data_IF_264263807205
#
_entry.id   IF_264263807205
#
_cell.length_a   1.000
_cell.length_b   1.000
_cell.length_c   1.000
_cell.angle_alpha   90.00
_cell.angle_beta   90.00
_cell.angle_gamma   90.00
#
_symmetry.space_group_name_H-M   'P 1'
#
loop_
_entity.id
_entity.type
_entity.pdbx_description
1 polymer ?
#
# COMPACT_ATOMS: atom_id res chain seq x y z
N UNK A 1 -5.38 -7.37 -20.86
CA UNK A 1 -5.37 -7.69 -19.62
C UNK A 1 -6.06 -8.42 -18.66
N UNK A 2 -5.47 -9.63 -18.48
CA UNK A 2 -5.96 -10.88 -17.67
C UNK A 2 -7.00 -9.67 -16.05
N UNK A 3 -7.84 -10.02 -16.14
CA UNK A 3 -8.64 -9.65 -14.65
C UNK A 3 -8.39 -10.72 -13.50
N UNK A 4 -7.64 -9.81 -12.47
CA UNK A 4 -8.11 -10.74 -11.46
C UNK A 4 -9.10 -10.82 -11.08
N UNK A 5 -9.29 -12.39 -11.36
CA UNK A 5 -10.16 -13.08 -10.29
C UNK A 5 -10.61 -12.81 -8.43
N UNK A 6 -11.75 -12.82 -8.58
CA UNK A 6 -11.90 -12.25 -7.15
C UNK A 6 -12.66 -13.53 -6.39
N UNK A 7 -12.47 -14.11 -5.59
CA UNK A 7 -14.11 -14.93 -4.60
C UNK A 7 -14.45 -13.78 -3.68
N UNK A 8 -15.82 -13.49 -3.81
CA UNK A 8 -16.54 -12.67 -2.49
C UNK A 8 -16.92 -13.41 -1.55
N UNK A 9 -16.73 -14.05 -0.59
CA UNK A 9 -17.30 -14.68 0.62
C UNK A 9 -17.93 -13.92 1.53
N UNK A 10 -19.22 -13.98 2.09
CA UNK A 10 -19.77 -12.96 3.05
C UNK A 10 -20.38 -13.88 3.99
N UNK A 11 -19.93 -13.66 5.53
CA UNK A 11 -20.17 -14.10 6.21
C UNK A 11 -22.01 -13.32 7.09
N UNK A 12 -23.05 -13.98 6.98
CA UNK A 12 -24.08 -12.99 6.97
C UNK A 12 -24.43 -12.37 8.24
N UNK A 13 -23.87 -13.55 9.35
CA UNK A 13 -24.03 -13.03 10.44
C UNK A 13 -23.36 -11.69 11.31
N UNK A 14 -21.84 -11.96 10.44
CA UNK A 14 -20.71 -11.18 11.01
C UNK A 14 -20.47 -9.43 10.11
N UNK A 15 -21.84 -9.74 8.84
CA UNK A 15 -21.97 -8.31 7.55
C UNK A 15 -22.80 -7.80 8.32
N UNK A 16 -22.65 -6.24 7.28
CA UNK A 16 -23.77 -5.68 7.44
C UNK A 16 -24.25 -5.90 5.66
N UNK A 17 -25.66 -6.10 5.95
CA UNK A 17 -26.70 -6.04 4.66
C UNK A 17 -26.76 -4.89 3.87
N UNK A 18 -26.66 -3.98 4.46
CA UNK A 18 -26.89 -2.20 3.73
C UNK A 18 -25.64 -1.85 3.17
N UNK A 19 -24.49 -2.36 4.01
CA UNK A 19 -23.45 -2.05 2.65
C UNK A 19 -22.55 -2.78 1.05
N UNK A 20 -23.63 -3.96 1.40
CA UNK A 20 -23.31 -5.14 0.39
C UNK A 20 -22.85 -4.20 -1.24
N UNK A 21 -23.54 -2.97 -1.58
CA UNK A 21 -23.67 -2.55 -2.99
C UNK A 21 -22.04 -2.05 -3.03
N UNK A 22 -22.24 -1.32 -1.91
CA UNK A 22 -20.32 -0.15 -1.43
C UNK A 22 -19.51 -1.10 -1.63
N UNK A 23 -19.60 -2.37 -0.85
CA UNK A 23 -18.65 -3.43 -0.78
C UNK A 23 -18.24 -4.40 -2.23
N UNK A 24 -19.23 -4.80 -3.29
CA UNK A 24 -19.42 -4.56 -4.61
C UNK A 24 -18.66 -4.20 -5.41
N UNK A 25 -18.65 -2.57 -5.02
CA UNK A 25 -17.97 -1.57 -5.43
C UNK A 25 -16.56 -1.37 -5.66
N UNK A 26 -16.50 -1.51 -4.20
CA UNK A 26 -14.91 -1.72 -3.67
C UNK A 26 -13.86 -2.63 -3.71
N UNK A 27 -14.27 -3.56 -3.51
CA UNK A 27 -13.84 -5.20 -4.21
C UNK A 27 -13.93 -4.95 -5.80
N UNK A 28 -14.97 -4.83 -6.57
CA UNK A 28 -14.53 -4.63 -7.81
C UNK A 28 -13.71 -3.98 -8.52
N UNK A 29 -13.17 -2.42 -7.74
CA UNK A 29 -11.69 -1.73 -7.97
C UNK A 29 -10.41 -3.00 -8.34
N UNK A 30 -10.49 -3.44 -7.42
CA UNK A 30 -9.13 -4.73 -7.48
C UNK A 30 -9.32 -6.18 -8.68
N UNK A 31 -10.39 -6.01 -8.84
CA UNK A 31 -10.45 -7.03 -9.66
C UNK A 31 -11.94 -7.65 -10.24
N UNK A 32 -12.17 -8.90 -10.86
CA UNK A 32 -13.38 -9.41 -11.42
C UNK A 32 -14.31 -10.17 -10.36
N UNK A 33 -14.99 -9.72 -9.54
CA UNK A 33 -16.12 -10.51 -8.89
C UNK A 33 -16.72 -11.62 -9.58
N UNK A 34 -15.85 -12.81 -9.39
CA UNK A 34 -16.36 -14.15 -10.31
C UNK A 34 -17.04 -15.32 -9.55
N UNK A 35 -16.93 -15.23 -8.02
CA UNK A 35 -17.43 -16.13 -6.74
C UNK A 35 -18.49 -14.83 -6.22
N UNK A 36 -19.50 -14.94 -5.93
CA UNK A 36 -20.16 -14.28 -4.95
C UNK A 36 -21.01 -15.57 -3.84
N UNK A 37 -20.63 -15.63 -2.68
CA UNK A 37 -21.32 -16.49 -1.74
C UNK A 37 -21.35 -15.74 -0.96
N UNK A 38 -22.48 -16.13 0.19
CA UNK A 38 -22.95 -15.92 1.43
C UNK A 38 -23.40 -17.17 2.37
N UNK A 39 -22.72 -16.63 3.31
CA UNK A 39 -23.28 -18.36 4.74
C UNK A 39 -24.24 -18.05 5.82
N UNK A 40 -24.62 -18.65 5.97
CA UNK A 40 -25.71 -18.54 7.15
C UNK A 40 -26.66 -19.80 7.24
N UNK A 41 -26.88 -19.54 8.34
CA UNK A 41 -28.82 -20.36 8.72
C UNK A 41 -30.18 -19.13 8.06
N UNK A 42 -30.43 -19.61 7.09
CA UNK A 42 -31.28 -18.82 6.40
C UNK A 42 -32.91 -19.32 7.33
N UNK A 43 -32.90 -20.40 8.09
CA UNK A 43 -33.79 -20.55 8.70
C UNK A 43 -34.04 -19.31 10.10
N UNK A 44 -32.89 -18.83 10.31
CA UNK A 44 -32.75 -18.03 11.38
C UNK A 44 -33.50 -16.32 10.53
N UNK A 45 -34.48 -16.09 11.60
CA UNK A 45 -34.98 -14.83 11.39
C UNK A 45 -34.42 -13.47 11.14
N UNK A 46 -32.79 -13.60 11.81
CA UNK A 46 -32.00 -12.47 12.16
C UNK A 46 -31.42 -12.32 10.45
N UNK A 47 -31.56 -13.23 9.47
CA UNK A 47 -30.85 -13.70 7.83
C UNK A 47 -32.02 -12.72 7.05
N UNK A 48 -33.27 -13.04 7.46
CA UNK A 48 -34.34 -12.45 6.41
C UNK A 48 -33.68 -10.81 5.45
N UNK A 49 -32.85 -9.99 6.58
CA UNK A 49 -32.45 -9.09 6.07
C UNK A 49 -31.47 -9.02 4.75
N UNK A 50 -30.98 -10.13 4.38
CA UNK A 50 -30.26 -10.61 3.30
C UNK A 50 -31.00 -10.60 1.80
N UNK A 51 -32.39 -11.15 1.84
CA UNK A 51 -33.19 -11.91 1.28
C UNK A 51 -33.25 -10.69 -0.07
N UNK A 52 -33.64 -9.63 -0.18
CA UNK A 52 -33.81 -8.51 -0.86
C UNK A 52 -32.31 -8.39 -1.75
N UNK A 53 -31.73 -8.41 -1.00
CA UNK A 53 -30.09 -7.76 -1.84
C UNK A 53 -29.20 -9.35 -2.43
N UNK A 54 -29.75 -10.60 -1.92
CA UNK A 54 -29.32 -11.88 -2.77
C UNK A 54 -29.20 -11.98 -3.81
N UNK A 55 -31.32 -11.39 -3.85
CA UNK A 55 -31.30 -11.46 -5.71
C UNK A 55 -31.04 -10.33 -6.63
N UNK A 56 -30.86 -9.22 -5.95
CA UNK A 56 -30.53 -7.94 -6.76
C UNK A 56 -29.62 -8.24 -7.21
N UNK A 57 -28.19 -8.32 -6.44
CA UNK A 57 -26.71 -8.69 -6.48
C UNK A 57 -26.66 -9.86 -6.84
N UNK A 58 -27.56 -10.86 -7.52
CA UNK A 58 -27.00 -12.25 -7.65
C UNK A 58 -26.13 -12.90 -6.96
N UNK A 59 -26.16 -13.13 -5.77
CA UNK A 59 -25.09 -13.55 -4.59
C UNK A 59 -25.67 -14.96 -4.18
N UNK A 60 -25.09 -15.74 -4.57
CA UNK A 60 -25.47 -17.42 -4.25
C UNK A 60 -25.68 -17.90 -2.64
N UNK A 61 -27.16 -17.86 -2.04
CA UNK A 61 -26.71 -18.38 -0.31
C UNK A 61 -26.46 -19.73 -0.49
N UNK A 62 -25.41 -20.07 0.73
CA UNK A 62 -25.21 -21.22 1.32
C UNK A 62 -25.75 -21.81 2.24
N UNK A 63 -26.44 -22.45 3.06
CA UNK A 63 -27.25 -23.11 3.58
C UNK A 63 -26.21 -23.89 4.62
N UNK A 64 -26.32 -23.30 6.13
CA UNK A 64 -25.92 -23.99 6.82
C UNK A 64 -26.65 -24.51 8.57
N UNK A 65 -27.15 -25.55 8.67
CA UNK A 65 -28.21 -25.15 10.20
C UNK A 65 -27.32 -25.44 11.12
N UNK A 66 -27.65 -24.36 11.89
CA UNK A 66 -26.83 -24.17 13.26
C UNK A 66 -26.69 -25.61 13.90
N UNK A 67 -25.33 -26.60 14.56
CA UNK A 67 -25.42 -27.51 15.21
C UNK A 67 -25.95 -26.97 17.01
N UNK A 68 -25.99 -25.96 17.36
CA UNK A 68 -26.20 -25.44 18.47
C UNK A 68 -26.98 -23.99 18.83
N UNK A 69 -28.23 -23.70 19.31
CA UNK A 69 -28.57 -22.50 19.28
C UNK A 69 -27.76 -21.62 19.66
N UNK A 70 -27.39 -20.56 18.73
CA UNK A 70 -26.49 -19.05 19.13
C UNK A 70 -25.46 -19.70 18.89
N UNK A 71 -24.63 -20.27 18.29
CA UNK A 71 -23.36 -20.69 17.77
C UNK A 71 -23.19 -20.20 16.19
N UNK A 72 -22.49 -19.57 16.05
CA UNK A 72 -22.26 -19.56 14.39
C UNK A 72 -21.66 -20.88 13.40
N UNK A 73 -22.35 -21.18 12.75
CA UNK A 73 -21.74 -22.44 12.13
C UNK A 73 -21.04 -22.45 10.75
N UNK A 74 -21.93 -21.05 10.34
CA UNK A 74 -21.47 -20.64 8.76
C UNK A 74 -20.35 -20.67 8.78
N UNK A 75 -19.36 -20.07 9.59
CA UNK A 75 -17.96 -19.84 9.22
C UNK A 75 -16.83 -21.08 9.05
N UNK A 76 -17.29 -22.45 9.47
CA UNK A 76 -16.28 -23.26 8.90
C UNK A 76 -16.82 -23.96 7.16
N UNK A 77 -18.20 -23.68 7.17
CA UNK A 77 -18.77 -23.57 5.65
C UNK A 77 -17.68 -22.76 4.51
N UNK A 78 -17.41 -21.19 4.97
CA UNK A 78 -16.98 -20.69 4.23
C UNK A 78 -15.47 -20.89 4.28
N UNK A 79 -14.80 -21.85 5.19
CA UNK A 79 -13.13 -21.86 5.33
C UNK A 79 -13.46 -22.81 4.29
N UNK A 80 -14.37 -23.77 4.31
CA UNK A 80 -14.14 -24.83 3.62
C UNK A 80 -13.75 -24.42 1.85
N UNK A 81 -15.36 -23.49 2.13
CA UNK A 81 -15.74 -23.57 0.60
C UNK A 81 -14.41 -22.24 -0.41
N UNK A 82 -13.51 -21.91 0.80
CA UNK A 82 -12.38 -20.78 0.40
C UNK A 82 -11.37 -21.37 0.24
N UNK A 83 -11.08 -22.81 1.10
CA UNK A 83 -10.05 -23.77 0.74
C UNK A 83 -9.79 -24.30 -0.35
N UNK A 84 -11.41 -24.53 -1.09
CA UNK A 84 -11.65 -25.73 -2.24
C UNK A 84 -11.37 -24.74 -3.70
N UNK A 85 -11.56 -23.54 -3.28
CA UNK A 85 -11.91 -22.29 -4.42
C UNK A 85 -10.17 -22.21 -4.67
N UNK A 86 -9.37 -22.10 -3.33
CA UNK A 86 -7.76 -22.14 -3.41
C UNK A 86 -7.09 -23.13 -3.83
N UNK A 87 -7.47 -24.73 -3.45
CA UNK A 87 -6.86 -25.72 -4.07
C UNK A 87 -7.01 -25.75 -5.80
N UNK A 88 -8.07 -25.74 -6.21
CA UNK A 88 -8.89 -25.51 -7.74
C UNK A 88 -8.20 -24.23 -8.65
N UNK A 89 -7.48 -23.35 -7.55
CA UNK A 89 -6.79 -22.02 -8.54
C UNK A 89 -7.48 -21.46 -9.64
N UNK A 90 -8.93 -21.46 -8.88
CA UNK A 90 -10.02 -20.62 -9.99
C UNK A 90 -10.07 -19.40 -9.74
N UNK A 91 -9.44 -18.78 -8.56
CA UNK A 91 -9.84 -17.27 -8.76
C UNK A 91 -7.83 -16.83 -7.98
N UNK A 92 -7.28 -15.45 -8.31
CA UNK A 92 -6.43 -15.03 -7.86
C UNK A 92 -5.99 -14.50 -6.67
N UNK A 93 -7.58 -13.83 -5.92
CA UNK A 93 -7.71 -13.45 -5.15
C UNK A 93 -9.20 -13.54 -4.25
N UNK A 94 -9.59 -13.53 -2.77
CA UNK A 94 -10.09 -13.27 -2.38
C UNK A 94 -10.94 -12.29 -1.25
N UNK A 95 -12.00 -11.99 -1.25
CA UNK A 95 -12.41 -10.89 -0.54
C UNK A 95 -13.27 -11.85 0.84
N UNK A 96 -12.82 -11.32 2.05
CA UNK A 96 -13.76 -12.51 3.12
C UNK A 96 -14.83 -10.43 3.88
N UNK A 97 -15.47 -10.70 4.02
CA UNK A 97 -16.89 -9.70 4.81
C UNK A 97 -16.81 -10.35 5.62
N UNK A 98 -16.40 -10.22 7.18
CA UNK A 98 -16.50 -10.57 8.43
C UNK A 98 -15.62 -9.79 9.49
N UNK A 99 -16.32 -9.25 10.60
CA UNK A 99 -15.62 -8.70 11.50
C UNK A 99 -14.80 -10.05 12.59
N UNK A 100 -15.17 -11.13 12.28
CA UNK A 100 -14.38 -12.70 13.31
C UNK A 100 -13.04 -12.57 13.18
N UNK A 101 -12.79 -12.99 14.05
CA UNK A 101 -11.10 -13.29 13.84
C UNK A 101 -10.88 -14.70 13.62
N UNK A 102 -11.55 -15.36 13.58
CA UNK A 102 -11.33 -16.94 13.04
C UNK A 102 -11.23 -17.14 11.56
N UNK A 103 -11.48 -16.02 10.94
CA UNK A 103 -10.88 -16.19 9.77
C UNK A 103 -9.41 -15.80 9.54
N UNK A 104 -8.50 -15.27 10.54
CA UNK A 104 -7.19 -15.00 11.17
C UNK A 104 -6.09 -16.18 10.41
N UNK A 105 -6.78 -17.62 10.44
CA UNK A 105 -6.00 -18.50 9.60
C UNK A 105 -6.24 -18.88 9.04
N UNK A 106 -7.35 -18.61 8.48
CA UNK A 106 -7.84 -18.60 6.79
C UNK A 106 -6.72 -17.66 6.19
N UNK A 107 -6.86 -16.44 6.43
CA UNK A 107 -6.18 -14.98 5.52
C UNK A 107 -4.23 -15.76 5.83
N UNK A 108 -3.76 -15.67 6.81
CA UNK A 108 -2.10 -16.05 6.53
C UNK A 108 -2.23 -17.67 5.51
N UNK A 109 -3.09 -18.66 5.26
CA UNK A 109 -3.41 -19.63 4.39
C UNK A 109 -3.40 -18.93 3.02
N UNK A 110 -4.33 -18.00 2.75
CA UNK A 110 -4.37 -17.83 1.17
C UNK A 110 -3.10 -17.09 0.99
N UNK A 111 -2.78 -15.97 1.47
CA UNK A 111 -1.47 -15.64 1.84
C UNK A 111 0.02 -16.42 1.18
N UNK A 112 0.11 -17.45 2.17
CA UNK A 112 1.53 -18.28 1.80
C UNK A 112 1.11 -18.95 0.37
N UNK A 113 -0.02 -19.33 -0.24
CA UNK A 113 -0.55 -19.78 -1.49
C UNK A 113 -0.15 -18.46 -2.65
N UNK A 114 0.42 -17.33 -1.96
CA UNK A 114 0.48 -16.21 -2.70
C UNK A 114 -0.34 -15.25 -3.40
N UNK A 115 -1.61 -15.55 -2.94
CA UNK A 115 -2.76 -14.75 -3.40
C UNK A 115 -3.16 -13.67 -2.96
N UNK A 116 -3.92 -12.34 -2.80
CA UNK A 116 -4.20 -11.34 -2.38
C UNK A 116 -5.40 -11.77 -1.50
N UNK A 117 -5.70 -11.21 -0.05
CA UNK A 117 -7.00 -10.98 0.89
C UNK A 117 -7.26 -9.79 1.36
N UNK A 118 -8.58 -9.44 0.57
CA UNK A 118 -9.31 -8.32 1.07
C UNK A 118 -9.91 -8.53 2.59
N UNK A 119 -9.59 -8.44 3.40
CA UNK A 119 -10.66 -8.46 4.55
C UNK A 119 -11.62 -7.02 4.56
N UNK A 120 -12.74 -7.00 4.39
CA UNK A 120 -14.10 -6.06 4.61
C UNK A 120 -14.65 -6.45 6.19
N UNK A 121 -14.86 -5.57 7.17
CA UNK A 121 -15.73 -5.84 8.36
C UNK A 121 -15.30 -4.35 9.22
N UNK A 122 -15.76 -3.84 10.33
CA UNK A 122 -16.27 -3.17 11.07
C UNK A 122 -14.58 -2.83 11.60
N UNK A 123 -14.99 -1.45 12.02
CA UNK A 123 -13.73 -0.56 12.87
C UNK A 123 -13.43 -1.72 13.67
N UNK A 124 -14.05 -2.36 14.94
CA UNK A 124 -13.68 -3.14 15.95
C UNK A 124 -13.73 -4.63 16.00
N UNK A 125 -13.48 -4.82 14.60
CA UNK A 125 -12.44 -6.11 14.18
C UNK A 125 -11.51 -6.15 14.79
N UNK A 126 -10.93 -7.27 15.35
CA UNK A 126 -10.00 -7.84 15.91
C UNK A 126 -8.25 -7.50 15.24
N UNK A 127 -7.12 -6.92 15.49
CA UNK A 127 -6.55 -6.51 14.96
C UNK A 127 -5.28 -7.38 13.88
N UNK A 128 -5.84 -8.90 14.59
CA UNK A 128 -5.04 -10.22 14.15
C UNK A 128 -5.60 -10.42 12.90
N UNK A 129 -6.79 -9.89 12.67
CA UNK A 129 -7.36 -10.45 11.21
C UNK A 129 -7.27 -9.34 10.37
N UNK A 130 -6.97 -8.55 10.53
CA UNK A 130 -6.90 -6.88 9.75
C UNK A 130 -5.40 -6.91 9.35
N UNK A 131 -4.56 -7.57 10.13
CA UNK A 131 -2.72 -7.57 9.65
C UNK A 131 -2.59 -8.90 8.83
N UNK A 132 -3.45 -9.71 9.24
CA UNK A 132 -3.40 -10.90 8.42
C UNK A 132 -3.78 -10.90 6.95
N UNK A 133 -4.29 -9.62 6.82
CA UNK A 133 -5.26 -9.78 5.58
C UNK A 133 -4.09 -8.87 4.67
N UNK A 134 -3.95 -8.60 3.69
CA UNK A 134 -3.43 -7.71 2.02
C UNK A 134 -3.65 -6.28 2.28
N UNK A 135 -5.08 -6.04 2.45
CA UNK A 135 -5.52 -4.81 2.92
C UNK A 135 -6.87 -5.17 3.20
N UNK A 136 -7.39 -4.19 4.65
CA UNK A 136 -8.12 -4.39 5.71
C UNK A 136 -9.31 -2.97 4.94
N UNK A 137 -10.62 -3.40 4.70
CA UNK A 137 -11.42 -2.11 4.34
C UNK A 137 -12.45 -2.46 5.73
N UNK A 138 -12.52 -0.66 5.97
CA UNK A 138 -13.55 -0.71 7.13
C UNK A 138 -14.90 -0.07 6.35
N UNK A 139 -16.09 -0.80 6.90
CA UNK A 139 -17.02 -0.97 6.31
C UNK A 139 -17.67 0.55 6.57
N UNK A 140 -17.07 1.28 7.84
CA UNK A 140 -17.44 2.81 8.15
C UNK A 140 -17.05 3.49 6.79
N UNK A 141 -16.07 3.54 6.20
CA UNK A 141 -15.22 3.79 4.95
C UNK A 141 -15.97 3.63 3.56
N UNK A 142 -17.12 2.97 3.85
CA UNK A 142 -17.80 2.41 2.43
C UNK A 142 -19.43 3.04 2.51
N UNK A 143 -19.76 3.09 3.75
CA UNK A 143 -20.98 4.66 3.87
C UNK A 143 -20.97 5.38 3.59
N UNK A 144 -21.60 6.27 2.22
CA UNK A 144 -21.43 7.01 1.69
C UNK A 144 -20.57 8.64 1.43
N UNK A 145 -20.22 9.23 0.22
CA UNK A 145 -19.70 10.21 0.77
C UNK A 145 -20.44 11.19 0.63
N UNK A 146 -21.57 11.46 0.89
CA UNK A 146 -22.89 12.21 0.59
C UNK A 146 -23.02 13.13 2.10
N UNK A 147 -22.90 11.96 3.22
CA UNK A 147 -22.41 12.42 4.42
C UNK A 147 -20.94 12.98 4.95
N UNK A 148 -19.94 12.56 4.30
CA UNK A 148 -18.79 13.88 4.39
C UNK A 148 -18.60 15.13 4.32
N UNK A 149 -19.21 15.16 2.85
CA UNK A 149 -19.80 16.73 2.74
C UNK A 149 -20.47 17.64 3.79
N UNK A 150 -21.53 16.96 4.15
CA UNK A 150 -22.38 17.66 5.06
C UNK A 150 -22.22 17.56 6.98
N UNK A 151 -21.25 16.49 7.08
CA UNK A 151 -20.64 16.32 8.90
C UNK A 151 -19.15 16.74 8.52
N UNK A 152 -18.37 17.48 9.08
CA UNK A 152 -17.18 17.87 8.85
C UNK A 152 -16.16 16.96 10.50
N UNK A 153 -17.55 16.02 11.02
CA UNK A 153 -17.44 15.09 12.47
C UNK A 153 -16.53 13.66 12.26
N UNK A 154 -16.09 13.02 10.89
CA UNK A 154 -15.55 11.89 10.89
C UNK A 154 -14.32 12.21 10.65
N UNK A 155 -13.50 13.03 11.15
CA UNK A 155 -12.27 12.73 11.21
C UNK A 155 -11.64 12.03 12.36
N UNK A 156 -11.70 9.70 12.36
CA UNK A 156 -11.58 9.17 13.42
C UNK A 156 -10.28 9.43 13.71
N UNK A 157 -8.95 9.56 12.74
CA UNK A 157 -7.76 9.27 13.22
C UNK A 157 -6.67 10.60 12.84
N UNK A 158 -5.83 10.88 13.54
CA UNK A 158 -4.54 11.50 13.43
C UNK A 158 -3.94 11.22 12.55
N UNK A 159 -3.49 11.65 11.35
CA UNK A 159 -1.90 11.24 10.54
C UNK A 159 -1.10 10.90 11.32
N UNK A 160 -0.12 9.75 11.05
CA UNK A 160 0.41 9.12 11.80
C UNK A 160 2.19 9.65 10.80
N UNK A 161 2.75 10.39 10.85
CA UNK A 161 3.54 10.47 10.45
C UNK A 161 4.43 9.41 10.36
N UNK A 162 4.88 8.49 11.28
CA UNK A 162 5.91 7.41 10.98
C UNK A 162 5.58 6.51 10.10
N UNK A 163 4.70 6.00 9.90
CA UNK A 163 3.64 5.20 8.76
C UNK A 163 4.20 6.07 7.63
N UNK A 164 4.09 7.30 7.50
CA UNK A 164 3.97 7.96 5.84
C UNK A 164 5.62 7.98 5.91
N UNK A 165 6.56 8.48 6.84
CA UNK A 165 7.72 8.17 6.31
C UNK A 165 8.71 7.21 5.95
N UNK A 166 8.14 6.16 6.88
CA UNK A 166 8.34 4.53 6.72
C UNK A 166 7.91 3.92 4.89
N UNK A 167 7.23 4.23 5.16
CA UNK A 167 6.30 4.39 3.13
C UNK A 167 7.07 4.71 2.49
N UNK A 168 6.86 5.77 2.45
CA UNK A 168 8.28 7.25 1.96
C UNK A 168 9.07 6.74 1.34
N UNK A 169 9.98 6.12 2.63
CA UNK A 169 10.96 5.31 2.59
C UNK A 169 11.52 3.75 1.49
N UNK A 170 10.69 3.27 1.70
CA UNK A 170 10.79 1.81 0.84
C UNK A 170 10.53 2.46 -0.37
N UNK A 171 9.90 3.53 -1.34
CA UNK A 171 9.75 3.36 -2.47
C UNK A 171 10.11 4.50 -3.30
N UNK A 172 11.33 5.14 -2.15
CA UNK A 172 11.31 6.55 -2.64
C UNK A 172 12.80 6.14 -3.70
N UNK A 173 12.55 6.94 -5.19
CA UNK A 173 13.72 6.58 -5.53
C UNK A 173 14.62 7.70 -5.65
N UNK A 174 15.89 6.89 -5.55
CA UNK A 174 17.51 7.42 -5.32
C UNK A 174 17.89 8.03 -6.01
N UNK A 175 17.20 7.95 -7.26
CA UNK A 175 18.19 9.56 -8.23
C UNK A 175 17.32 10.48 -8.08
N UNK A 176 15.98 10.86 -8.05
CA UNK A 176 15.01 11.89 -8.12
C UNK A 176 14.70 12.18 -6.61
N UNK A 177 14.97 11.07 -5.38
CA UNK A 177 14.08 11.66 -3.98
C UNK A 177 12.68 11.51 -4.54
N UNK A 178 12.12 11.00 -5.34
CA UNK A 178 10.38 11.16 -5.54
C UNK A 178 10.05 9.29 -5.53
N UNK A 179 8.82 9.32 -4.91
CA UNK A 179 7.79 8.08 -4.77
C UNK A 179 6.15 8.07 -5.40
N UNK A 180 6.61 7.35 -6.08
CA UNK A 180 5.47 6.82 -7.58
C UNK A 180 4.12 6.66 -6.50
N UNK A 181 2.82 7.74 -6.93
CA UNK A 181 2.16 7.76 -5.76
C UNK A 181 1.56 6.21 -5.67
N UNK A 182 1.07 5.32 -7.06
CA UNK A 182 0.94 3.69 -6.68
C UNK A 182 1.64 3.26 -6.23
N UNK A 183 3.17 3.39 -5.80
CA UNK A 183 4.25 2.56 -4.95
C UNK A 183 4.15 3.16 -3.59
N UNK A 184 4.02 4.29 -3.53
CA UNK A 184 3.69 4.82 -1.90
C UNK A 184 2.01 4.28 -1.37
N UNK A 185 1.07 4.43 -2.50
CA UNK A 185 -0.02 3.62 -1.55
C UNK A 185 0.20 2.29 -1.01
N UNK A 186 1.00 1.28 -2.28
CA UNK A 186 1.02 0.27 -1.98
C UNK A 186 2.12 0.06 -0.31
N UNK A 187 2.65 0.60 -0.42
CA UNK A 187 3.98 0.78 1.12
C UNK A 187 2.95 0.88 1.99
N UNK A 188 2.60 2.21 2.34
CA UNK A 188 1.08 2.32 3.06
C UNK A 188 0.37 1.23 3.45
N UNK A 189 -0.16 0.24 2.79
CA UNK A 189 -0.97 -1.07 2.99
C UNK A 189 -0.13 -1.90 3.12
N UNK A 190 1.19 -2.01 2.76
CA UNK A 190 1.77 -3.43 3.35
C UNK A 190 2.61 -2.68 4.62
N UNK A 191 2.86 -1.80 5.47
CA UNK A 191 2.71 -1.52 6.40
C UNK A 191 1.74 -1.74 7.75
N UNK A 192 0.74 -0.81 6.89
CA UNK A 192 -0.39 -1.06 7.63
C UNK A 192 -1.63 -1.46 6.60
N UNK A 193 -2.29 -2.43 6.60
CA UNK A 193 -3.24 -3.13 5.86
C UNK A 193 -4.85 -2.27 5.85
N UNK A 194 -4.89 -1.54 6.82
CA UNK A 194 -6.11 -0.64 6.79
C UNK A 194 -6.15 0.34 6.79
N UNK A 195 -4.89 0.49 5.81
CA UNK A 195 -4.78 2.49 5.61
C UNK A 195 -5.42 2.91 4.55
N UNK A 196 -6.34 3.90 4.64
CA UNK A 196 -7.97 4.49 4.02
C UNK A 196 -7.39 6.13 3.89
N UNK A 197 -6.91 6.57 2.98
CA UNK A 197 -7.37 8.16 3.09
C UNK A 197 -8.99 8.60 3.52
N UNK A 198 -9.68 7.76 3.09
CA UNK A 198 -11.38 8.59 3.93
C UNK A 198 -11.11 7.99 5.56
N UNK A 199 -10.42 7.24 6.08
CA UNK A 199 -10.12 7.40 7.61
C UNK A 199 -9.73 8.77 7.95
N UNK A 200 -8.71 9.89 7.12
CA UNK A 200 -8.79 10.66 7.69
C UNK A 200 -9.36 12.30 6.79
N UNK A 201 -10.56 11.75 6.24
CA UNK A 201 -11.41 12.97 5.90
C UNK A 201 -10.97 12.96 4.22
N UNK A 202 -10.26 12.21 3.57
CA UNK A 202 -10.23 12.45 2.77
C UNK A 202 -10.58 11.45 1.31
N UNK A 203 -11.10 11.57 0.19
CA UNK A 203 -11.91 10.72 -0.88
C UNK A 203 -10.83 10.42 -1.61
N UNK A 204 -10.13 10.67 -2.22
CA UNK A 204 -8.72 10.59 -3.06
C UNK A 204 -7.91 10.79 -1.95
N UNK A 205 -7.01 8.99 -2.88
CA UNK A 205 -5.46 9.51 -1.88
C UNK A 205 -4.38 10.72 -2.75
N UNK A 206 -4.88 11.09 -3.93
CA UNK A 206 -4.08 12.20 -4.11
C UNK A 206 -4.36 13.55 -3.49
N UNK A 207 -5.77 13.75 -3.29
CA UNK A 207 -6.02 14.32 -2.03
C UNK A 207 -4.99 14.30 -0.67
N UNK A 208 -5.17 13.58 -0.36
CA UNK A 208 -4.57 13.19 1.12
C UNK A 208 -3.21 13.56 1.09
N UNK A 209 -2.51 12.75 0.28
CA UNK A 209 -1.16 13.01 -0.11
C UNK A 209 -0.78 14.65 -0.15
N UNK A 210 -1.23 15.72 -1.35
CA UNK A 210 -1.03 16.56 -1.64
C UNK A 210 -1.38 17.64 0.39
N UNK A 211 -2.06 17.42 1.26
CA UNK A 211 -2.60 17.82 2.72
C UNK A 211 -1.51 16.85 3.82
N UNK A 212 -0.36 16.07 2.98
CA UNK A 212 0.64 15.67 4.05
C UNK A 212 1.74 17.17 4.38
N UNK A 213 1.93 17.10 5.63
CA UNK A 213 3.39 18.54 6.06
C UNK A 213 4.29 17.58 5.37
N UNK A 214 5.67 18.23 5.36
CA UNK A 214 6.73 17.99 4.59
C UNK A 214 6.61 17.64 3.29
N UNK A 215 5.60 16.96 2.84
CA UNK A 215 5.37 16.51 1.37
C UNK A 215 4.97 17.52 0.33
N UNK A 216 5.16 17.15 -0.51
CA UNK A 216 4.61 17.90 -2.20
C UNK A 216 3.91 16.52 -3.12
N UNK A 217 3.29 17.05 -4.41
CA UNK A 217 3.12 16.21 -5.51
C UNK A 217 3.94 17.03 -6.39
N UNK A 218 4.85 15.77 -7.16
CA UNK A 218 5.43 16.39 -7.86
C UNK A 218 5.06 15.83 -9.24
N UNK A 219 4.56 16.81 -10.04
CA UNK A 219 4.17 15.97 -11.36
C UNK A 219 5.38 16.04 -12.72
N UNK A 220 5.33 14.27 -13.48
CA UNK A 220 6.49 14.43 -14.17
C UNK A 220 6.24 15.06 -15.48
N UNK A 221 7.19 15.18 -16.72
CA UNK A 221 7.16 15.41 -17.45
C UNK A 221 5.88 14.96 -18.92
N UNK A 222 5.49 13.91 -18.57
CA UNK A 222 4.81 13.34 -19.12
C UNK A 222 2.65 13.72 -18.72
N UNK A 223 2.74 14.61 -18.05
CA UNK A 223 1.80 14.78 -17.73
C UNK A 223 0.32 13.91 -16.75
N UNK A 224 1.28 12.83 -16.73
CA UNK A 224 0.14 11.81 -15.93
C UNK A 224 0.48 10.76 -15.27
N UNK A 225 1.74 11.27 -14.46
CA UNK A 225 2.39 10.84 -13.68
C UNK A 225 2.80 11.35 -12.65
N UNK A 226 2.71 10.88 -11.50
CA UNK A 226 2.34 11.84 -10.33
C UNK A 226 2.91 11.12 -8.90
N UNK A 227 3.89 12.01 -8.47
CA UNK A 227 5.25 11.25 -7.49
C UNK A 227 4.47 12.20 -6.30
N UNK A 228 5.19 11.62 -4.39
CA UNK A 228 5.38 12.07 -3.56
C UNK A 228 6.90 12.87 -4.01
N UNK A 229 6.98 13.89 -3.29
CA UNK A 229 8.27 14.24 -3.05
C UNK A 229 8.46 15.33 -1.53
N UNK A 230 9.38 15.31 -0.74
CA UNK A 230 9.89 15.61 0.16
C UNK A 230 10.24 17.04 0.14
N UNK A 231 9.20 18.04 0.71
CA UNK A 231 9.50 19.89 0.36
C UNK A 231 11.28 20.07 1.07
N UNK A 232 11.74 20.84 0.11
CA UNK A 232 13.13 21.76 0.71
C UNK A 232 13.71 21.69 2.26
N UNK A 233 12.66 22.70 2.68
CA UNK A 233 12.41 23.04 3.72
C UNK A 233 12.51 22.20 5.19
N UNK A 234 12.17 21.06 5.04
CA UNK A 234 12.41 19.91 6.18
C UNK A 234 13.58 18.82 5.87
N UNK A 235 14.50 19.24 4.34
CA UNK A 235 15.14 18.20 4.06
C UNK A 235 16.46 19.25 5.46
N UNK A 236 16.26 20.00 6.12
CA UNK A 236 17.26 20.40 7.10
C UNK A 236 16.50 20.10 8.53
N UNK A 237 15.55 19.91 8.90
CA UNK A 237 14.76 19.55 10.26
C UNK A 237 15.00 17.68 10.78
N UNK A 238 15.71 17.50 9.83
CA UNK A 238 15.94 15.77 9.72
C UNK A 238 17.46 16.12 10.56
N UNK A 239 18.12 17.12 9.87
CA UNK A 239 19.96 17.49 10.07
C UNK A 239 19.81 17.69 11.77
N UNK A 240 18.99 17.98 12.42
CA UNK A 240 18.92 18.36 14.07
C UNK A 240 18.97 17.30 14.49
N UNK A 241 18.56 16.04 14.50
CA UNK A 241 19.13 15.10 15.61
C UNK A 241 20.84 15.17 15.15
N UNK A 242 21.51 15.17 16.08
CA UNK A 242 22.41 14.83 16.02
C UNK A 242 22.97 13.57 15.55
N UNK A 243 23.13 13.31 14.49
CA UNK A 243 23.82 11.75 13.67
C UNK A 243 25.47 12.55 14.29
N UNK A 244 25.83 12.08 15.65
CA UNK A 244 27.38 11.54 15.81
C UNK A 244 27.60 10.62 15.28
N UNK A 245 28.31 10.96 14.20
CA UNK A 245 29.90 10.77 14.20
C UNK A 245 30.30 11.53 12.74
N UNK A 246 31.53 11.84 12.79
CA UNK A 246 32.33 11.96 11.70
C UNK A 246 32.54 10.76 11.06
N UNK A 247 32.03 10.94 9.76
CA UNK A 247 31.91 10.41 8.53
C UNK A 247 32.78 11.17 7.66
N UNK A 248 34.29 11.08 7.43
CA UNK A 248 35.32 11.89 6.13
C UNK A 248 35.80 10.76 6.17
N UNK A 249 36.86 10.03 7.10
CA UNK A 249 37.85 9.41 6.81
C UNK A 249 38.39 8.51 5.97
N UNK A 250 37.62 8.03 5.12
CA UNK A 250 37.91 6.38 4.75
C UNK A 250 36.75 6.59 3.04
N UNK A 251 36.24 7.16 2.66
CA UNK A 251 35.76 7.14 1.16
C UNK A 251 37.34 6.25 0.32
N UNK A 252 36.43 5.56 -0.53
CA UNK A 252 37.70 4.72 -1.50
C UNK A 252 37.46 5.07 -2.90
N UNK A 253 38.10 6.97 -2.80
CA UNK A 253 38.15 7.34 -4.33
C UNK A 253 38.90 7.14 -5.12
N UNK A 254 40.06 5.98 -4.77
CA UNK A 254 39.72 5.62 -6.36
C UNK A 254 39.05 4.42 -6.95
N UNK A 255 38.18 3.37 -6.40
CA UNK A 255 37.01 2.96 -6.67
C UNK A 255 35.99 4.06 -7.13
N UNK A 256 35.69 5.21 -6.38
CA UNK A 256 34.75 6.27 -7.03
C UNK A 256 35.62 6.77 -8.45
N UNK A 257 36.66 7.37 -8.41
CA UNK A 257 37.29 7.69 -9.79
C UNK A 257 37.41 6.57 -10.80
N UNK A 258 37.62 5.14 -10.82
CA UNK A 258 37.50 4.00 -11.62
C UNK A 258 35.95 3.68 -12.32
N UNK A 259 35.15 4.15 -11.56
CA UNK A 259 33.51 4.03 -11.96
C UNK A 259 33.15 5.34 -12.36
N UNK A 260 33.35 6.12 -12.42
CA UNK A 260 33.40 7.71 -13.20
C UNK A 260 34.01 7.55 -14.36
N UNK A 261 35.33 7.43 -14.44
CA UNK A 261 35.64 7.27 -16.06
C UNK A 261 35.00 5.67 -16.66
N UNK A 262 34.44 4.84 -16.07
CA UNK A 262 33.43 3.93 -16.88
C UNK A 262 32.52 4.15 -17.45
N UNK A 263 31.89 5.51 -17.24
CA UNK A 263 30.68 5.88 -17.79
C UNK A 263 30.84 7.57 -18.29
N UNK A 264 31.91 8.21 -17.88
CA UNK A 264 31.93 9.63 -18.00
C UNK A 264 32.09 9.79 -19.91
N UNK A 265 31.09 10.72 -20.34
CA UNK A 265 31.28 10.80 -21.58
C UNK A 265 30.77 12.34 -21.16
N UNK A 266 32.59 13.50 -22.43
CA UNK A 266 32.24 14.80 -22.11
C UNK A 266 32.75 15.56 -20.69
N UNK A 267 33.55 14.70 -19.52
CA UNK A 267 33.81 15.22 -18.57
C UNK A 267 32.45 14.86 -17.63
N UNK A 268 31.35 14.24 -17.74
CA UNK A 268 30.39 14.07 -17.34
C UNK A 268 29.50 12.63 -17.16
N UNK A 269 28.84 12.40 -16.38
CA UNK A 269 28.05 11.19 -16.25
C UNK A 269 26.74 11.12 -15.95
N UNK A 270 26.12 10.37 -16.12
CA UNK A 270 24.11 10.91 -15.17
C UNK A 270 24.13 9.97 -14.21
N UNK A 271 23.82 10.34 -13.20
CA UNK A 271 23.73 9.36 -11.69
C UNK A 271 23.27 7.83 -11.98
N UNK A 272 22.39 7.84 -12.68
CA UNK A 272 21.59 6.59 -12.91
C UNK A 272 23.11 5.43 -13.39
N UNK A 273 23.64 5.72 -14.11
CA UNK A 273 24.87 5.28 -15.21
C UNK A 273 25.59 4.92 -13.79
N UNK A 274 26.01 6.38 -12.97
CA UNK A 274 27.05 6.15 -12.00
C UNK A 274 27.07 5.06 -10.91
N UNK A 275 25.56 5.32 -10.60
CA UNK A 275 25.21 4.20 -9.55
C UNK A 275 25.13 2.48 -9.76
N UNK A 276 25.25 2.33 -11.42
CA UNK A 276 25.52 1.20 -11.85
C UNK A 276 26.96 0.48 -11.74
N UNK A 277 28.10 2.12 -12.02
CA UNK A 277 29.31 1.41 -11.83
C UNK A 277 30.00 1.61 -10.60
N UNK A 278 29.28 2.24 -9.83
CA UNK A 278 29.73 2.04 -8.09
C UNK A 278 29.32 0.53 -7.88
N UNK A 279 28.45 -0.03 -8.36
CA UNK A 279 27.98 -1.29 -7.90
C UNK A 279 29.05 -2.40 -8.61
N UNK A 280 29.05 -1.95 -9.41
CA UNK A 280 30.60 -2.48 -10.40
C UNK A 280 31.56 -2.84 -9.55
N UNK A 281 32.18 -1.82 -9.41
CA UNK A 281 33.49 -1.56 -8.89
C UNK A 281 33.24 -2.10 -6.98
N UNK A 282 32.40 -2.32 -6.53
CA UNK A 282 31.66 -2.90 -5.66
C UNK A 282 32.00 -1.88 -4.42
N UNK A 283 31.32 -0.65 -4.63
CA UNK A 283 31.10 0.05 -3.88
C UNK A 283 29.89 0.45 -3.33
N UNK A 284 29.31 0.88 -2.09
CA UNK A 284 28.14 0.82 -1.77
C UNK A 284 28.69 2.19 -0.31
N UNK A 285 27.77 2.92 -1.44
CA UNK A 285 27.51 4.64 -0.54
C UNK A 285 26.97 4.15 0.97
N UNK A 286 25.71 3.28 1.17
CA UNK A 286 24.96 2.40 2.54
C UNK A 286 26.74 2.69 3.35
N UNK A 287 27.17 1.74 3.17
CA UNK A 287 28.35 1.43 3.88
C UNK A 287 29.42 2.45 4.55
N UNK A 288 29.10 3.55 3.76
CA UNK A 288 29.94 4.90 4.30
C UNK A 288 29.17 5.78 5.03
N UNK A 289 27.67 5.20 5.90
CA UNK A 289 26.58 6.07 6.50
C UNK A 289 25.75 6.93 5.33
N UNK A 290 25.68 7.15 4.54
CA UNK A 290 25.10 7.59 3.66
C UNK A 290 23.61 6.61 3.04
N UNK A 291 22.28 7.64 3.45
CA UNK A 291 20.90 6.53 3.39
C UNK A 291 20.57 6.95 1.71
N UNK A 292 21.06 7.80 1.20
CA UNK A 292 20.43 8.52 -0.23
C UNK A 292 22.10 8.36 -1.26
N UNK A 293 22.26 7.54 -2.21
CA UNK A 293 23.01 7.68 -2.94
C UNK A 293 23.17 9.81 -3.75
N UNK A 294 22.28 10.19 -4.12
CA UNK A 294 22.09 11.97 -4.29
C UNK A 294 23.10 12.69 -3.23
N UNK A 295 22.81 12.22 -1.94
CA UNK A 295 23.45 12.65 -0.81
C UNK A 295 24.97 12.57 -0.73
N UNK A 296 25.61 11.42 -1.07
CA UNK A 296 26.73 10.66 -0.95
C UNK A 296 27.38 11.44 -2.63
N UNK A 297 27.07 11.42 -3.25
CA UNK A 297 27.23 11.91 -4.52
C UNK A 297 27.89 13.71 -3.77
N UNK A 298 27.35 14.10 -3.47
CA UNK A 298 27.03 15.44 -3.28
C UNK A 298 27.61 15.72 -2.37
N UNK A 299 28.28 15.15 -1.24
CA UNK A 299 29.40 14.95 -0.40
C UNK A 299 30.63 14.66 -0.69
N UNK A 300 30.66 14.06 -2.10
CA UNK A 300 32.17 13.80 -2.97
C UNK A 300 32.65 14.88 -3.28
N UNK A 301 34.13 14.87 -2.69
CA UNK A 301 35.35 15.94 -2.61
C UNK A 301 35.68 15.75 -4.26
N UNK A 302 35.94 16.43 -5.09
CA UNK A 302 36.08 16.88 -6.16
C UNK A 302 35.42 16.78 -7.61
N UNK A 303 33.81 16.29 -6.92
CA UNK A 303 32.78 15.88 -8.06
C UNK A 303 32.16 17.33 -7.60
N UNK A 304 30.81 17.72 -8.09
CA UNK A 304 29.41 18.55 -8.50
C UNK A 304 28.24 17.52 -9.35
N UNK A 305 27.38 18.01 -8.86
CA UNK A 305 25.92 17.28 -9.53
C UNK A 305 25.39 18.60 -10.42
N UNK A 306 25.27 18.02 -11.39
CA UNK A 306 24.17 19.52 -12.12
C UNK A 306 23.17 18.61 -12.72
N UNK A 307 21.56 19.31 -12.84
CA UNK A 307 20.37 18.97 -13.19
C UNK A 307 20.48 19.32 -14.54
N UNK A 308 20.12 18.27 -15.65
CA UNK A 308 19.77 18.39 -16.93
C UNK A 308 18.33 19.84 -17.01
N UNK A 309 18.29 19.97 -18.37
CA UNK A 309 16.65 20.86 -18.68
C UNK A 309 14.96 20.36 -18.01
N UNK A 310 15.46 18.92 -17.94
CA UNK A 310 14.42 18.12 -17.44
C UNK A 310 14.06 18.24 -16.01
N UNK A 311 14.80 18.70 -15.40
CA UNK A 311 15.29 18.84 -13.98
C UNK A 311 14.67 17.46 -13.29
N UNK A 312 14.34 16.45 -14.23
CA UNK A 312 14.54 14.84 -13.77
C UNK A 312 15.46 13.61 -13.31
N UNK A 313 16.66 14.37 -14.41
CA UNK A 313 18.12 13.73 -14.76
C UNK A 313 19.01 14.56 -13.80
N UNK A 314 19.95 14.10 -13.69
CA UNK A 314 21.13 14.86 -13.16
C UNK A 314 22.46 14.17 -13.67
N UNK A 315 23.34 14.68 -13.47
CA UNK A 315 24.70 14.37 -13.92
C UNK A 315 25.48 14.38 -12.82
N UNK A 316 26.46 14.08 -12.43
CA UNK A 316 27.86 14.40 -11.86
C UNK A 316 28.96 14.40 -12.69
N UNK A 317 29.57 15.77 -12.48
CA UNK A 317 31.20 15.71 -13.32
C UNK A 317 32.31 16.35 -12.09
N UNK A 318 33.56 16.07 -12.72
CA UNK A 318 34.97 16.40 -11.75
C UNK A 318 34.60 18.28 -11.43
N UNK A 319 34.76 18.68 -10.28
CA UNK A 319 34.66 20.37 -10.21
C UNK A 319 36.44 20.70 -11.06
N UNK A 320 36.47 21.43 -11.52
CA UNK A 320 37.50 22.26 -12.01
C UNK A 320 38.17 23.19 -10.78
#
# INVERSE_FOLDING_TARGET
MQKNKIALLIDAENANSSAIEQILKEVGKSGTITVKRIYADWTDERNKKWKEQLNSYAIRPIQKFAYTKGKGSSDTALIIDAMDLLHFKTVDAFCIVSSDSDYTGLAHRIREDGLDIIGVGKSHTPEAFKKACTQFVREENLVKISDIQNNKKNVDKSIDYSLINSAFEMVEDDDNGTALLSKFSEALRKINSEFDPRSYGYTRFTTFCKNLKGYELYSHSDGTTISLKRKENEKQLIKTIPSNNGISSNIDYEKIKKAFDMVADNDSALLSKFAEALTKVKLQYKSYGYKRFFDFCNDLDGYEINPHDDEQTFSIKLKQ
#
